data_IF_473242928329
#
_entry.id   IF_473242928329
#
_cell.length_a   1.000
_cell.length_b   1.000
_cell.length_c   1.000
_cell.angle_alpha   90.00
_cell.angle_beta   90.00
_cell.angle_gamma   90.00
#
_symmetry.space_group_name_H-M   'P 1'
#
loop_
_entity.id
_entity.type
_entity.pdbx_description
1 polymer ?
#
# COMPACT_ATOMS: atom_id res chain seq x y z
N UNK A 1 15.70 1.22 -0.85
CA UNK A 1 14.86 -0.16 -0.07
C UNK A 1 13.10 0.03 -1.01
N UNK A 2 12.71 -0.99 -1.51
CA UNK A 2 11.02 -1.40 -1.33
C UNK A 2 10.28 -2.36 -1.48
N UNK A 3 8.99 -2.18 -1.59
CA UNK A 3 8.41 -3.15 -0.58
C UNK A 3 7.31 -3.24 -2.10
N UNK A 4 6.52 -4.45 -1.88
CA UNK A 4 5.17 -5.18 -3.28
C UNK A 4 4.58 -5.48 -1.75
N UNK A 5 3.38 -4.49 -1.89
CA UNK A 5 2.04 -4.55 -0.69
C UNK A 5 0.72 -5.37 -2.19
N UNK A 6 -0.17 -5.58 -1.41
CA UNK A 6 -1.25 -6.14 -1.47
C UNK A 6 -2.32 -5.14 -1.50
N UNK A 7 -3.24 -4.73 -2.46
CA UNK A 7 -4.12 -3.64 -2.00
C UNK A 7 -5.83 -4.40 -2.79
N UNK A 8 -6.43 -4.89 -2.34
CA UNK A 8 -7.47 -5.54 -2.84
C UNK A 8 -7.46 -6.48 -3.31
N UNK A 9 -7.28 -6.28 -4.98
CA UNK A 9 -7.24 -7.42 -5.72
C UNK A 9 -5.96 -7.42 -6.63
N UNK A 10 -5.07 -5.64 -6.89
CA UNK A 10 -3.98 -5.49 -6.83
C UNK A 10 -2.91 -5.58 -6.72
N UNK A 11 -1.66 -5.90 -6.89
CA UNK A 11 -0.11 -6.32 -5.99
C UNK A 11 0.32 -4.46 -6.80
N UNK A 12 1.15 -3.48 -6.46
CA UNK A 12 2.15 -2.46 -6.15
C UNK A 12 2.99 -2.38 -5.23
N UNK A 13 4.18 -1.90 -6.43
CA UNK A 13 5.59 -1.95 -5.89
C UNK A 13 5.20 -0.13 -5.19
N UNK A 14 5.88 -0.18 -3.82
CA UNK A 14 6.03 1.06 -3.00
C UNK A 14 7.53 1.19 -2.67
N UNK A 15 7.74 2.54 -2.22
CA UNK A 15 8.66 3.17 -1.58
C UNK A 15 8.77 4.11 -0.75
N UNK A 16 9.35 4.57 -0.14
CA UNK A 16 8.96 5.81 0.95
C UNK A 16 8.63 7.25 0.61
N UNK A 17 7.89 7.55 0.81
CA UNK A 17 7.47 9.05 0.36
C UNK A 17 6.35 8.91 -1.15
N UNK A 18 6.10 7.66 -1.51
CA UNK A 18 5.57 7.24 -3.06
C UNK A 18 3.40 7.44 -2.58
N UNK A 19 3.12 8.35 -3.62
CA UNK A 19 1.53 8.32 -3.37
C UNK A 19 1.72 7.20 -4.54
N UNK A 20 0.35 6.75 -4.34
CA UNK A 20 -0.40 5.74 -5.06
C UNK A 20 -1.76 5.34 -5.17
N UNK A 21 -2.40 5.06 -6.18
CA UNK A 21 -3.81 5.01 -6.35
C UNK A 21 -4.29 3.49 -5.74
N UNK A 22 -5.24 2.72 -4.70
CA UNK A 22 -5.66 2.10 -4.51
C UNK A 22 -7.00 1.80 -4.42
N UNK A 23 -7.18 0.54 -4.25
CA UNK A 23 -8.74 -0.02 -4.36
C UNK A 23 -9.48 1.07 -3.15
N UNK A 24 -10.60 1.12 -3.46
CA UNK A 24 -11.57 1.80 -2.13
C UNK A 24 -11.42 0.97 -0.78
N UNK A 25 -11.36 2.06 0.21
CA UNK A 25 -11.19 1.53 1.58
C UNK A 25 -11.77 2.04 2.09
N UNK A 26 -12.25 1.46 3.86
CA UNK A 26 -13.16 1.78 4.71
C UNK A 26 -12.56 2.65 5.67
N UNK A 27 -11.26 3.01 5.87
CA UNK A 27 -10.58 3.97 6.71
C UNK A 27 -10.76 5.80 6.24
N UNK A 28 -10.67 5.97 7.24
CA UNK A 28 -11.17 7.53 7.02
C UNK A 28 -9.99 8.15 6.34
N UNK A 29 -9.87 9.96 5.92
CA UNK A 29 -9.39 10.49 5.05
C UNK A 29 -7.57 10.81 6.44
N UNK A 30 -6.84 10.55 6.16
CA UNK A 30 -6.07 10.70 6.96
C UNK A 30 -5.73 10.01 7.96
N UNK A 31 -5.98 8.64 7.96
CA UNK A 31 -5.92 7.57 9.15
C UNK A 31 -4.07 6.69 8.52
N UNK A 32 -3.70 6.55 9.51
CA UNK A 32 -2.57 6.00 9.03
C UNK A 32 -2.98 4.19 9.31
N UNK A 33 -2.32 3.68 8.31
CA UNK A 33 -3.32 2.22 8.42
C UNK A 33 -1.47 1.55 7.89
N UNK A 34 -1.56 -0.23 7.98
CA UNK A 34 -0.96 -0.20 7.38
C UNK A 34 -1.12 -1.74 6.34
N UNK A 35 0.03 -2.06 5.39
CA UNK A 35 -0.41 -3.03 4.55
C UNK A 35 0.10 -3.77 4.68
N UNK A 36 -0.39 -5.52 4.23
CA UNK A 36 0.75 -6.57 4.70
C UNK A 36 1.36 -6.81 3.42
N UNK A 37 2.80 -6.92 3.46
CA UNK A 37 3.14 -6.72 2.67
C UNK A 37 3.77 -8.48 1.96
N UNK A 38 4.03 -8.21 0.67
CA UNK A 38 3.85 -9.63 -0.20
C UNK A 38 5.27 -9.75 0.09
N UNK A 39 6.16 -8.87 -0.31
CA UNK A 39 7.80 -8.64 -0.91
C UNK A 39 8.31 -7.72 -0.14
N UNK A 40 9.35 -7.64 0.57
CA UNK A 40 10.61 -6.63 1.01
C UNK A 40 11.81 -6.58 0.62
N UNK A 41 12.42 -5.67 -0.21
CA UNK A 41 14.34 -5.89 -0.66
C UNK A 41 14.77 -4.60 0.52
#
# INVERSE_FOLDING_TARGET
MYAVIRTGTSQERVAEGQVVRVDLRSEALGSSIEFQPVLVV
#
